data_IF_238540171741
#
_entry.id   IF_238540171741
#
_cell.length_a   1.000
_cell.length_b   1.000
_cell.length_c   1.000
_cell.angle_alpha   90.00
_cell.angle_beta   90.00
_cell.angle_gamma   90.00
#
_symmetry.space_group_name_H-M   'P 1'
#
loop_
_entity.id
_entity.type
_entity.pdbx_description
1 polymer ?
#
# COMPACT_ATOMS: atom_id res chain seq x y z
N UNK A 1 -30.13 -17.11 20.25
CA UNK A 1 -29.63 -16.45 19.27
C UNK A 1 -28.62 -17.50 19.00
N UNK A 2 -28.35 -17.67 17.66
CA UNK A 2 -27.04 -18.40 17.34
C UNK A 2 -26.08 -17.78 16.77
N UNK A 3 -24.34 -17.28 16.74
CA UNK A 3 -23.35 -17.01 16.25
C UNK A 3 -22.83 -17.55 15.54
N UNK A 4 -22.54 -17.00 14.37
CA UNK A 4 -21.37 -17.61 13.62
C UNK A 4 -20.86 -16.61 12.85
N UNK A 5 -19.71 -16.95 12.62
CA UNK A 5 -17.99 -16.35 11.96
C UNK A 5 -17.76 -17.09 11.05
N UNK A 6 -17.89 -16.54 9.80
CA UNK A 6 -17.48 -17.99 8.42
C UNK A 6 -18.00 -18.67 8.59
N UNK A 7 -19.26 -18.90 8.65
CA UNK A 7 -20.36 -20.42 8.49
C UNK A 7 -19.62 -21.00 10.39
N UNK A 8 -18.68 -20.86 10.92
CA UNK A 8 -18.73 -21.75 11.74
C UNK A 8 -19.05 -20.95 13.24
N UNK A 9 -20.02 -22.13 13.67
CA UNK A 9 -20.59 -21.67 14.82
C UNK A 9 -19.97 -20.97 16.18
N UNK A 10 -20.19 -20.11 16.97
CA UNK A 10 -18.71 -19.58 17.62
C UNK A 10 -19.58 -20.24 19.05
N UNK A 11 -18.88 -21.48 20.05
CA UNK A 11 -19.63 -21.71 21.03
C UNK A 11 -19.83 -21.11 22.46
N UNK A 12 -18.91 -19.75 22.61
CA UNK A 12 -18.88 -18.67 23.85
C UNK A 12 -18.57 -17.46 23.35
N UNK A 13 -19.41 -16.64 22.94
CA UNK A 13 -19.47 -15.39 23.02
C UNK A 13 -20.64 -14.27 23.77
N UNK A 14 -21.24 -15.03 23.81
CA UNK A 14 -22.05 -14.45 24.60
C UNK A 14 -22.47 -14.88 26.22
N UNK A 15 -22.14 -13.63 27.08
CA UNK A 15 -21.84 -14.09 27.85
C UNK A 15 -22.49 -13.45 29.46
N UNK A 16 -22.84 -11.59 28.51
CA UNK A 16 -23.34 -10.89 29.37
C UNK A 16 -24.17 -9.94 28.44
N UNK A 17 -24.35 -10.38 27.32
CA UNK A 17 -24.76 -9.43 25.89
C UNK A 17 -26.45 -9.54 26.18
N UNK A 18 -26.80 -8.06 26.26
CA UNK A 18 -29.10 -7.94 26.44
C UNK A 18 -28.79 -7.42 24.57
N UNK A 19 -28.59 -7.24 23.61
CA UNK A 19 -28.79 -6.35 22.51
C UNK A 19 -27.79 -6.68 21.40
N UNK A 20 -27.97 -6.61 20.14
CA UNK A 20 -27.52 -7.16 18.69
C UNK A 20 -26.10 -6.17 18.94
N UNK A 21 -26.36 -4.87 19.21
CA UNK A 21 -25.21 -4.10 19.42
C UNK A 21 -23.88 -4.47 20.30
N UNK A 22 -24.17 -5.07 21.42
CA UNK A 22 -23.43 -5.38 22.18
C UNK A 22 -22.56 -6.90 22.07
N UNK A 23 -23.49 -7.35 21.15
CA UNK A 23 -23.50 -8.77 20.61
C UNK A 23 -22.28 -8.16 19.65
N UNK A 24 -22.36 -7.46 18.43
CA UNK A 24 -21.74 -6.73 17.49
C UNK A 24 -19.88 -6.39 17.87
N UNK A 25 -20.55 -5.19 19.22
CA UNK A 25 -19.54 -4.75 19.53
C UNK A 25 -18.44 -6.13 20.36
N UNK A 26 -18.75 -6.61 20.84
CA UNK A 26 -18.10 -7.74 21.43
C UNK A 26 -17.30 -8.37 20.44
N UNK A 27 -17.44 -9.50 19.48
CA UNK A 27 -17.54 -10.07 18.10
C UNK A 27 -16.75 -9.11 17.40
N UNK A 28 -16.69 -7.98 17.15
CA UNK A 28 -15.84 -7.10 16.62
C UNK A 28 -14.54 -6.88 17.30
N UNK A 29 -14.73 -6.51 18.59
CA UNK A 29 -13.30 -6.39 19.34
C UNK A 29 -12.39 -7.62 19.11
N UNK A 30 -13.02 -8.81 19.59
CA UNK A 30 -12.55 -10.26 19.37
C UNK A 30 -11.62 -11.08 18.14
N UNK A 31 -12.96 -10.28 17.03
CA UNK A 31 -12.18 -10.07 15.91
C UNK A 31 -10.64 -8.98 15.26
N UNK A 32 -10.66 -8.08 16.17
CA UNK A 32 -10.12 -7.04 15.81
C UNK A 32 -8.51 -7.43 16.73
N UNK A 33 -8.93 -7.80 18.03
CA UNK A 33 -7.53 -8.74 18.61
C UNK A 33 -6.98 -9.71 18.30
N UNK A 34 -7.30 -10.45 17.46
CA UNK A 34 -6.94 -11.64 16.46
C UNK A 34 -6.56 -11.31 15.35
N UNK A 35 -6.52 -9.77 14.96
CA UNK A 35 -5.87 -9.61 13.88
C UNK A 35 -6.47 -10.05 12.67
N UNK A 36 -7.79 -9.52 12.60
CA UNK A 36 -8.62 -10.12 11.43
C UNK A 36 -10.21 -8.36 11.71
N UNK A 37 -10.75 -8.66 10.44
CA UNK A 37 -11.48 -7.41 10.06
C UNK A 37 -13.03 -7.75 9.68
N UNK A 38 -14.24 -7.31 10.44
CA UNK A 38 -15.50 -7.29 10.20
C UNK A 38 -16.09 -6.99 8.62
N UNK A 39 -16.23 -8.04 8.21
CA UNK A 39 -16.13 -7.40 6.50
C UNK A 39 -17.82 -6.84 6.57
N UNK A 40 -18.94 -7.75 7.22
CA UNK A 40 -20.26 -7.92 7.38
C UNK A 40 -20.79 -8.43 8.58
N UNK A 41 -21.94 -7.52 8.94
CA UNK A 41 -22.92 -9.21 9.58
C UNK A 41 -24.54 -9.33 9.47
N UNK A 42 -24.73 -10.31 9.76
CA UNK A 42 -26.35 -10.44 8.86
C UNK A 42 -26.79 -10.77 9.99
N UNK A 43 -28.32 -10.43 10.61
CA UNK A 43 -29.18 -11.40 11.55
C UNK A 43 -30.69 -11.67 10.35
N UNK A 44 -31.08 -12.71 10.94
CA UNK A 44 -31.93 -13.45 10.56
C UNK A 44 -31.88 -13.28 8.54
N UNK A 45 -30.92 -13.31 7.74
CA UNK A 45 -30.99 -12.88 6.35
C UNK A 45 -31.09 -11.36 5.93
N UNK A 46 -31.06 -10.12 7.19
CA UNK A 46 -30.49 -8.88 6.82
C UNK A 46 -29.73 -8.39 7.81
N UNK A 47 -29.07 -7.29 6.50
CA UNK A 47 -27.76 -6.14 7.00
C UNK A 47 -27.75 -5.77 8.26
N UNK A 48 -27.32 -6.04 9.00
CA UNK A 48 -27.10 -5.39 10.30
C UNK A 48 -27.10 -3.86 10.19
N UNK A 49 -27.55 -3.05 10.53
CA UNK A 49 -27.89 -1.49 10.48
C UNK A 49 -27.60 -1.04 11.96
N UNK A 50 -26.71 -0.82 12.60
CA UNK A 50 -26.48 0.19 13.68
C UNK A 50 -27.65 1.06 14.10
N UNK A 51 -28.00 2.00 13.11
CA UNK A 51 -29.42 2.77 13.43
C UNK A 51 -30.58 2.16 13.65
N UNK A 52 -30.87 1.26 12.87
CA UNK A 52 -32.24 0.56 13.49
C UNK A 52 -32.47 -0.78 14.42
N UNK A 53 -30.72 -1.58 14.20
CA UNK A 53 -30.54 -2.92 15.00
C UNK A 53 -30.34 -2.68 15.82
N UNK A 54 -29.46 -1.88 16.44
CA UNK A 54 -28.76 -1.81 17.58
C UNK A 54 -29.13 -2.09 19.11
N UNK A 55 -29.78 -1.28 19.20
CA UNK A 55 -31.20 -1.70 20.50
C UNK A 55 -32.03 -2.75 20.60
N UNK A 56 -31.90 -3.54 19.32
CA UNK A 56 -33.00 -4.53 19.16
C UNK A 56 -32.58 -5.57 20.36
N UNK A 57 -33.35 -6.45 20.92
CA UNK A 57 -32.81 -7.50 22.01
C UNK A 57 -32.88 -8.86 21.47
N UNK A 58 -31.68 -9.44 21.62
CA UNK A 58 -31.07 -10.95 21.31
C UNK A 58 -31.95 -11.67 21.29
N UNK A 59 -33.16 -11.90 22.28
CA UNK A 59 -34.43 -12.66 22.15
C UNK A 59 -35.28 -12.75 21.10
N UNK A 60 -34.95 -11.56 19.94
CA UNK A 60 -35.91 -11.40 18.82
C UNK A 60 -34.91 -11.99 17.23
N UNK A 61 -33.70 -11.93 17.42
CA UNK A 61 -33.10 -12.59 16.29
C UNK A 61 -32.27 -14.16 16.81
N UNK A 62 -32.77 -15.07 15.68
CA UNK A 62 -32.22 -16.29 15.58
C UNK A 62 -30.80 -17.12 15.40
N UNK A 63 -30.34 -15.95 14.54
CA UNK A 63 -29.52 -16.06 13.78
C UNK A 63 -28.39 -14.45 13.69
N UNK A 64 -27.09 -14.62 13.97
CA UNK A 64 -26.10 -13.72 13.84
C UNK A 64 -24.97 -14.05 13.18
N UNK A 65 -24.65 -13.85 12.03
CA UNK A 65 -23.83 -14.36 11.01
C UNK A 65 -22.65 -13.11 10.77
N UNK A 66 -21.56 -13.24 11.14
CA UNK A 66 -20.54 -12.55 11.13
C UNK A 66 -19.26 -13.09 9.59
N UNK A 67 -19.34 -12.42 8.80
CA UNK A 67 -18.48 -12.41 8.10
C UNK A 67 -17.23 -11.75 7.91
N UNK A 68 -15.97 -12.42 8.48
CA UNK A 68 -14.52 -12.25 9.03
C UNK A 68 -13.40 -12.14 7.43
N UNK A 69 -13.38 -10.97 7.11
CA UNK A 69 -11.74 -11.36 6.21
C UNK A 69 -10.74 -11.69 6.57
N UNK A 70 -9.81 -11.95 5.91
CA UNK A 70 -8.56 -11.99 6.67
C UNK A 70 -8.13 -10.45 6.13
N UNK A 71 -7.55 -10.23 7.10
CA UNK A 71 -6.94 -8.57 7.15
C UNK A 71 -6.53 -7.67 6.04
N UNK A 72 -6.04 -8.62 5.32
CA UNK A 72 -5.45 -8.49 4.01
C UNK A 72 -6.51 -7.70 3.16
N UNK A 73 -6.97 -9.33 2.20
CA UNK A 73 -8.42 -9.28 1.36
C UNK A 73 -9.10 -7.52 1.27
N UNK A 74 -9.35 -7.26 2.97
CA UNK A 74 -10.29 -5.82 2.96
C UNK A 74 -9.50 -4.81 3.05
N UNK A 75 -8.24 -4.95 3.28
CA UNK A 75 -7.49 -3.69 3.14
C UNK A 75 -6.83 -3.57 1.58
N UNK A 76 -6.95 -4.48 0.84
CA UNK A 76 -6.45 -4.80 -0.54
C UNK A 76 -7.36 -4.15 -1.37
N UNK A 77 -9.03 -4.79 -1.50
CA UNK A 77 -10.06 -4.17 -1.67
C UNK A 77 -10.33 -2.67 -1.59
N UNK A 78 -10.08 -1.88 -0.20
CA UNK A 78 -10.12 -0.46 0.07
C UNK A 78 -9.09 0.09 -0.50
N UNK A 79 -7.70 -0.54 -0.80
CA UNK A 79 -6.54 0.49 -0.91
C UNK A 79 -6.84 1.05 -2.47
N UNK A 80 -8.11 -0.13 -3.45
CA UNK A 80 -7.90 -0.23 -4.77
C UNK A 80 -9.23 0.94 -4.64
N UNK A 81 -10.16 1.05 -4.23
CA UNK A 81 -11.26 2.23 -4.01
C UNK A 81 -10.72 3.62 -3.68
N UNK A 82 -9.58 3.54 -3.04
CA UNK A 82 -8.40 4.97 -2.77
C UNK A 82 -7.81 4.85 -3.93
N UNK A 83 -7.57 4.03 -4.68
CA UNK A 83 -6.63 4.36 -5.92
C UNK A 83 -7.60 5.08 -6.86
N UNK A 84 -8.64 4.52 -7.35
CA UNK A 84 -9.75 4.53 -8.22
C UNK A 84 -10.23 6.40 -7.81
N UNK A 85 -10.67 6.63 -6.17
CA UNK A 85 -11.16 7.68 -6.11
C UNK A 85 -9.82 8.74 -6.74
N UNK A 86 -8.59 8.71 -5.95
CA UNK A 86 -7.55 9.57 -6.14
C UNK A 86 -7.56 10.11 -7.85
N UNK A 87 -7.80 8.70 -8.45
CA UNK A 87 -8.07 9.19 -10.23
C UNK A 87 -8.95 10.28 -10.29
N UNK A 88 -10.53 9.79 -9.74
CA UNK A 88 -11.35 10.54 -10.30
C UNK A 88 -11.34 12.09 -9.71
N UNK A 89 -10.96 11.93 -8.67
CA UNK A 89 -10.30 13.24 -8.07
C UNK A 89 -9.68 14.02 -9.12
N UNK A 90 -8.44 13.47 -9.15
CA UNK A 90 -7.43 14.28 -10.51
C UNK A 90 -7.83 14.55 -11.80
N UNK A 91 -8.78 13.53 -12.47
CA UNK A 91 -9.29 14.01 -13.38
C UNK A 91 -10.12 14.54 -13.19
N UNK A 92 -10.88 14.99 -12.52
CA UNK A 92 -12.22 16.04 -12.38
C UNK A 92 -11.08 17.19 -11.86
N UNK A 93 -10.48 17.68 -11.48
CA UNK A 93 -9.84 18.39 -10.94
C UNK A 93 -8.78 19.51 -12.47
N UNK A 94 -8.58 18.12 -12.86
CA UNK A 94 -7.57 18.94 -14.34
C UNK A 94 -8.27 19.63 -15.60
N UNK A 95 -7.46 21.12 -15.15
CA UNK A 95 -8.19 22.24 -16.58
C UNK A 95 -9.31 22.61 -16.25
N UNK A 96 -9.37 22.84 -14.04
CA UNK A 96 -10.15 23.51 -13.65
C UNK A 96 -9.67 24.68 -13.15
N UNK A 97 -10.67 25.67 -12.94
CA UNK A 97 -10.57 27.07 -12.27
C UNK A 97 -10.99 27.55 -10.77
N UNK A 98 -11.95 26.43 -10.70
CA UNK A 98 -13.00 26.41 -8.98
C UNK A 98 -13.89 25.33 -9.29
N UNK A 99 -14.40 25.04 -7.94
CA UNK A 99 -15.52 24.39 -7.40
C UNK A 99 -16.73 24.87 -6.80
N UNK A 100 -17.78 24.45 -7.34
CA UNK A 100 -19.11 24.39 -6.42
C UNK A 100 -19.04 24.19 -5.01
N UNK A 101 -19.78 25.13 -4.20
CA UNK A 101 -19.80 24.84 -2.97
C UNK A 101 -20.13 23.18 -2.67
N UNK A 102 -20.72 22.31 -3.42
CA UNK A 102 -21.19 21.06 -3.33
C UNK A 102 -19.63 20.23 -3.79
N UNK A 103 -18.97 20.59 -4.43
CA UNK A 103 -18.05 19.68 -5.42
C UNK A 103 -16.85 20.27 -4.07
N UNK A 104 -16.89 21.42 -3.72
CA UNK A 104 -15.70 21.47 -2.29
C UNK A 104 -16.17 20.85 -0.96
N UNK A 105 -17.38 20.67 -1.21
CA UNK A 105 -17.58 20.03 0.52
C UNK A 105 -17.29 18.26 0.46
N UNK A 106 -18.08 18.02 -1.20
CA UNK A 106 -17.84 16.10 -1.45
C UNK A 106 -16.20 16.02 -1.23
N UNK A 107 -15.25 16.65 -1.89
CA UNK A 107 -13.98 16.74 -2.04
C UNK A 107 -13.48 16.91 -0.64
N UNK A 108 -13.58 17.76 0.47
CA UNK A 108 -13.22 17.61 1.46
C UNK A 108 -13.51 16.34 2.36
N UNK A 109 -14.81 16.04 2.16
CA UNK A 109 -15.48 14.50 2.74
C UNK A 109 -14.79 13.40 2.29
N UNK A 110 -14.12 13.52 1.54
CA UNK A 110 -13.39 12.14 0.46
C UNK A 110 -12.15 12.60 0.50
N UNK A 111 -11.54 13.50 1.11
CA UNK A 111 -10.48 13.48 2.00
C UNK A 111 -9.85 13.22 2.98
N UNK A 112 -10.77 13.30 3.80
CA UNK A 112 -11.33 12.96 5.44
C UNK A 112 -11.39 11.56 5.32
N UNK A 113 -12.08 10.78 3.98
CA UNK A 113 -12.25 9.32 4.23
C UNK A 113 -10.51 8.59 3.42
N UNK A 114 -10.03 9.27 2.49
CA UNK A 114 -8.83 8.89 2.60
C UNK A 114 -7.65 8.86 3.54
N UNK A 115 -7.85 9.77 4.58
CA UNK A 115 -6.78 9.91 5.95
C UNK A 115 -7.21 8.86 6.67
N UNK A 116 -9.00 8.75 6.92
CA UNK A 116 -9.13 7.25 8.06
C UNK A 116 -8.75 5.78 7.71
N UNK A 117 -8.96 6.21 5.99
CA UNK A 117 -8.36 4.76 5.51
C UNK A 117 -6.89 4.35 5.67
N UNK A 118 -6.16 5.49 5.21
CA UNK A 118 -4.56 4.88 5.01
C UNK A 118 -4.21 5.23 6.81
N UNK A 119 -4.64 6.07 7.59
CA UNK A 119 -4.22 5.70 9.36
C UNK A 119 -4.86 3.69 9.60
N UNK A 120 -5.46 3.47 8.93
CA UNK A 120 -6.11 2.26 9.05
C UNK A 120 -5.07 1.56 8.87
N UNK A 121 -4.78 1.08 7.10
CA UNK A 121 -3.85 0.75 6.46
C UNK A 121 -2.43 0.84 7.33
N UNK A 122 -2.27 1.98 7.54
CA UNK A 122 -1.39 2.31 8.12
C UNK A 122 -0.29 1.53 10.00
N UNK A 123 -1.84 1.31 10.50
CA UNK A 123 -1.82 0.37 11.90
C UNK A 123 -1.70 -0.85 11.59
N UNK A 124 -2.21 -1.41 10.34
CA UNK A 124 -2.42 -2.73 10.04
C UNK A 124 -0.87 -3.12 9.52
N UNK A 125 -0.21 -2.43 8.80
CA UNK A 125 1.12 -2.62 7.84
C UNK A 125 1.79 -2.06 8.79
N UNK A 126 2.04 -1.87 9.95
CA UNK A 126 2.99 -1.03 10.56
C UNK A 126 3.75 0.12 9.96
N UNK A 127 3.04 0.88 9.21
CA UNK A 127 3.71 1.75 8.60
C UNK A 127 4.08 3.68 9.28
N UNK A 128 5.18 3.93 8.90
CA UNK A 128 5.23 5.19 9.66
C UNK A 128 5.16 6.15 8.78
N UNK A 129 4.13 7.21 8.24
CA UNK A 129 3.41 7.78 7.42
C UNK A 129 4.71 9.58 7.26
N UNK A 130 5.03 9.20 8.78
CA UNK A 130 6.07 10.72 9.14
C UNK A 130 7.38 10.51 8.33
N UNK A 131 7.52 8.86 8.15
CA UNK A 131 8.76 8.82 7.34
C UNK A 131 9.29 8.42 6.10
N UNK A 132 7.77 8.23 5.71
CA UNK A 132 7.41 7.34 4.24
C UNK A 132 7.63 8.84 3.35
N UNK A 133 8.17 9.07 2.51
CA UNK A 133 8.42 10.08 1.58
C UNK A 133 8.49 9.31 -0.23
N UNK A 134 7.06 9.57 -0.74
CA UNK A 134 6.48 8.98 -2.17
C UNK A 134 7.79 9.72 -2.86
N UNK A 135 8.08 9.58 -4.21
CA UNK A 135 9.10 9.98 -5.20
C UNK A 135 7.92 11.04 -5.84
N UNK A 136 8.60 12.43 -5.22
CA UNK A 136 7.44 13.61 -5.89
C UNK A 136 8.33 14.82 -5.03
N UNK A 137 7.11 15.73 -4.48
CA UNK A 137 7.95 16.99 -3.87
C UNK A 137 8.95 16.73 -2.53
N UNK A 138 9.05 15.76 -2.28
CA UNK A 138 9.81 15.15 -0.96
C UNK A 138 9.22 15.43 0.35
N UNK A 139 7.89 15.68 0.12
CA UNK A 139 7.17 15.70 1.50
C UNK A 139 6.93 14.10 1.93
N UNK A 140 6.64 13.50 3.27
CA UNK A 140 6.30 12.77 3.68
C UNK A 140 4.49 12.60 3.54
N UNK A 141 4.17 11.12 3.23
CA UNK A 141 3.06 10.88 3.04
C UNK A 141 2.01 11.58 4.30
N UNK A 142 2.43 12.01 5.52
CA UNK A 142 2.19 12.60 6.78
C UNK A 142 1.45 14.30 6.02
N UNK A 143 2.81 14.63 5.65
CA UNK A 143 2.44 16.23 5.02
C UNK A 143 1.85 16.31 3.89
N UNK A 144 1.55 15.51 3.27
CA UNK A 144 0.92 15.37 1.91
C UNK A 144 -0.92 15.06 1.86
N UNK A 145 -0.72 14.16 3.35
CA UNK A 145 -2.35 14.62 4.07
C UNK A 145 -2.88 15.42 4.54
N UNK A 146 -1.84 16.33 5.17
CA UNK A 146 -2.26 17.50 5.85
C UNK A 146 -2.32 18.96 5.21
N UNK A 147 -1.54 18.73 4.29
CA UNK A 147 -1.62 19.61 2.57
C UNK A 147 -2.99 19.76 2.39
N UNK A 148 -3.33 17.85 1.69
CA UNK A 148 -4.38 18.09 0.56
C UNK A 148 -5.56 18.46 1.84
N UNK A 149 -5.94 17.84 2.97
CA UNK A 149 -7.11 18.39 4.13
C UNK A 149 -6.94 20.08 3.81
N UNK A 150 -5.93 20.72 4.16
CA UNK A 150 -6.11 21.58 4.25
C UNK A 150 -6.18 22.63 2.86
N UNK A 151 -6.13 22.18 2.01
CA UNK A 151 -6.56 22.47 0.99
C UNK A 151 -7.87 22.22 -0.07
N UNK A 152 -8.36 21.44 0.32
CA UNK A 152 -9.37 20.79 -0.38
C UNK A 152 -10.74 21.69 0.16
N UNK A 153 -10.95 22.64 0.84
CA UNK A 153 -11.70 23.66 0.65
C UNK A 153 -11.47 24.90 0.37
N UNK A 154 -9.97 25.29 -0.07
CA UNK A 154 -10.32 26.84 -0.79
C UNK A 154 -9.66 26.65 -2.06
N UNK A 155 -10.12 25.57 -3.39
CA UNK A 155 -9.77 25.97 -4.53
C UNK A 155 -9.78 26.73 -5.36
N UNK A 156 -9.66 27.90 -4.81
CA UNK A 156 -10.35 28.91 -5.71
C UNK A 156 -9.04 29.62 -6.65
N UNK A 157 -9.48 29.26 -8.05
CA UNK A 157 -8.58 29.84 -8.88
C UNK A 157 -7.31 28.36 -9.64
N UNK A 158 -6.67 29.08 -10.88
CA UNK A 158 -6.11 27.33 -11.14
C UNK A 158 -4.74 27.14 -10.45
N UNK A 159 -4.34 28.25 -9.71
CA UNK A 159 -2.78 28.00 -8.78
C UNK A 159 -3.31 27.10 -7.69
N UNK A 160 -4.41 27.19 -7.47
CA UNK A 160 -4.99 26.19 -6.08
C UNK A 160 -4.98 24.84 -6.30
N UNK A 161 -5.92 24.85 -7.52
CA UNK A 161 -6.16 23.61 -8.07
C UNK A 161 -4.86 22.73 -8.51
N UNK A 162 -3.86 23.47 -9.01
CA UNK A 162 -2.33 22.90 -9.57
C UNK A 162 -1.54 22.51 -7.99
N UNK A 163 -1.55 23.14 -7.44
CA UNK A 163 -0.85 23.19 -5.94
C UNK A 163 -1.45 21.92 -5.58
N UNK A 164 -3.00 21.76 -5.35
CA UNK A 164 -3.39 20.65 -4.69
C UNK A 164 -3.20 19.49 -5.59
N UNK A 165 -3.18 19.41 -6.93
CA UNK A 165 -3.07 18.30 -7.77
C UNK A 165 -1.40 17.92 -7.93
N UNK A 166 -1.04 18.38 -7.23
CA UNK A 166 0.65 18.12 -7.10
C UNK A 166 0.86 17.57 -5.89
N UNK A 167 0.24 17.63 -5.37
CA UNK A 167 0.28 16.65 -3.40
C UNK A 167 -0.82 15.24 -3.39
N UNK A 168 -1.74 15.74 -4.60
CA UNK A 168 -2.25 14.51 -4.88
C UNK A 168 -1.68 13.55 -5.99
N UNK A 169 -0.84 13.99 -6.68
CA UNK A 169 -0.14 13.01 -7.82
C UNK A 169 1.07 12.45 -6.66
N UNK A 170 1.30 12.68 -5.53
CA UNK A 170 2.74 12.30 -4.65
C UNK A 170 1.87 11.23 -3.85
N UNK A 171 0.43 11.33 -3.14
CA UNK A 171 -0.63 10.74 -2.74
C UNK A 171 -0.88 9.01 -3.60
N UNK A 172 -1.00 9.53 -5.05
CA UNK A 172 -1.14 8.44 -5.88
C UNK A 172 -0.35 7.67 -6.47
N UNK A 173 1.15 8.37 -6.75
CA UNK A 173 2.08 7.55 -6.00
C UNK A 173 2.66 6.49 -5.13
N UNK A 174 2.06 7.33 -3.57
CA UNK A 174 2.28 6.37 -2.42
C UNK A 174 1.37 4.83 -2.78
N UNK A 175 -0.21 5.43 -3.15
CA UNK A 175 -1.16 4.68 -3.03
C UNK A 175 -0.73 3.12 -3.81
N UNK A 176 -0.10 3.48 -5.27
CA UNK A 176 -0.25 2.77 -6.22
C UNK A 176 1.01 1.58 -6.02
N UNK A 177 1.74 2.02 -4.76
CA UNK A 177 3.15 1.37 -4.52
C UNK A 177 2.67 0.85 -3.34
N UNK A 178 1.46 1.11 -2.66
CA UNK A 178 1.12 0.61 -1.00
C UNK A 178 0.08 -0.78 -1.73
N UNK A 179 -0.72 -0.26 -2.91
CA UNK A 179 -1.77 -1.54 -3.27
C UNK A 179 -0.87 -2.44 -4.12
N UNK A 180 0.24 -2.22 -4.59
CA UNK A 180 1.33 -3.17 -5.41
C UNK A 180 2.31 -4.21 -3.99
N UNK A 181 2.21 -3.73 -3.08
CA UNK A 181 2.79 -4.62 -2.20
C UNK A 181 2.11 -5.14 -1.87
N UNK A 182 0.88 -4.53 -0.96
CA UNK A 182 -0.18 -5.52 -0.16
C UNK A 182 -0.55 -6.34 -0.93
N UNK A 183 -1.00 -6.37 -2.10
CA UNK A 183 -1.26 -7.81 -3.15
C UNK A 183 -0.28 -8.64 -2.65
N UNK A 184 0.66 -8.12 -3.17
CA UNK A 184 2.41 -9.55 -3.11
C UNK A 184 1.78 -10.42 -1.57
N UNK A 185 1.36 -9.58 -0.42
CA UNK A 185 1.19 -10.84 0.56
C UNK A 185 0.51 -11.43 0.57
N UNK A 186 -0.37 -11.35 -0.08
CA UNK A 186 -2.04 -12.59 -0.39
C UNK A 186 -1.09 -13.01 -1.26
N UNK A 187 -0.64 -13.04 -2.20
CA UNK A 187 0.35 -14.43 -3.00
C UNK A 187 0.58 -15.53 -3.11
N UNK A 188 -0.09 -16.30 -3.83
CA UNK A 188 0.37 -17.89 -3.37
C UNK A 188 1.59 -18.39 -4.18
N UNK A 189 2.58 -19.18 -3.40
CA UNK A 189 3.93 -19.72 -3.47
C UNK A 189 4.36 -19.77 -4.92
N UNK A 190 3.53 -20.21 -5.93
CA UNK A 190 3.54 -20.37 -7.44
C UNK A 190 4.26 -18.79 -7.92
N UNK A 191 2.98 -18.42 -7.65
CA UNK A 191 3.08 -16.93 -8.02
C UNK A 191 4.28 -15.89 -7.75
N UNK A 192 4.62 -16.14 -6.29
CA UNK A 192 5.51 -15.28 -5.48
C UNK A 192 6.62 -16.06 -6.35
N UNK A 193 7.44 -17.46 -6.95
CA UNK A 193 8.36 -17.69 -7.80
C UNK A 193 8.31 -17.14 -8.52
N UNK A 194 7.16 -17.14 -9.78
CA UNK A 194 6.80 -16.44 -11.28
C UNK A 194 7.41 -15.06 -11.14
N UNK A 195 6.83 -14.12 -9.71
CA UNK A 195 7.63 -12.98 -9.65
C UNK A 195 8.98 -12.92 -9.71
N UNK A 196 9.66 -14.00 -8.64
CA UNK A 196 10.87 -14.08 -8.76
C UNK A 196 12.11 -13.91 -9.88
N UNK A 197 10.96 -15.17 -10.67
CA UNK A 197 12.18 -14.95 -11.84
C UNK A 197 11.64 -14.22 -13.16
N UNK A 198 10.39 -13.33 -13.32
CA UNK A 198 10.34 -12.69 -13.69
C UNK A 198 10.69 -11.42 -13.87
N UNK A 199 11.10 -11.28 -12.35
CA UNK A 199 12.08 -9.50 -12.20
C UNK A 199 13.63 -10.53 -12.64
N UNK A 200 13.95 -11.52 -12.50
CA UNK A 200 15.46 -11.68 -12.39
C UNK A 200 15.47 -11.61 -14.08
N UNK A 201 14.59 -11.70 -15.25
CA UNK A 201 14.61 -11.29 -16.64
C UNK A 201 14.49 -10.12 -17.02
N UNK A 202 13.70 -9.03 -16.09
CA UNK A 202 13.64 -7.97 -16.41
C UNK A 202 14.65 -7.36 -15.94
N UNK A 203 15.61 -7.63 -15.24
CA UNK A 203 16.72 -6.23 -14.39
C UNK A 203 17.52 -5.68 -15.32
N UNK A 204 17.38 -6.61 -16.58
CA UNK A 204 18.22 -5.94 -17.93
C UNK A 204 17.27 -4.43 -18.29
N UNK A 205 15.81 -4.77 -18.57
CA UNK A 205 14.90 -3.63 -19.14
C UNK A 205 14.91 -2.44 -17.72
N UNK A 206 14.82 -3.10 -16.35
CA UNK A 206 14.58 -1.74 -15.41
C UNK A 206 15.88 -0.86 -15.48
N UNK A 207 17.00 -1.50 -15.23
CA UNK A 207 18.41 -0.95 -15.94
C UNK A 207 17.93 0.06 -16.78
N UNK A 208 17.91 -0.22 -18.07
CA UNK A 208 17.60 0.85 -19.34
C UNK A 208 16.36 2.08 -18.73
N UNK A 209 15.13 1.28 -17.83
CA UNK A 209 14.16 2.36 -17.60
C UNK A 209 14.87 3.45 -16.68
N UNK A 210 15.58 3.18 -15.23
CA UNK A 210 16.19 4.26 -14.71
C UNK A 210 17.13 5.06 -15.45
N UNK A 211 18.11 4.64 -16.01
CA UNK A 211 18.85 4.75 -17.90
C UNK A 211 17.87 6.23 -18.56
N UNK A 212 16.31 6.09 -18.71
CA UNK A 212 16.02 6.77 -19.29
C UNK A 212 14.83 7.79 -18.24
N UNK A 213 15.36 7.34 -17.23
CA UNK A 213 14.69 8.69 -16.36
C UNK A 213 15.36 10.03 -15.98
N UNK A 214 16.71 9.46 -16.10
CA UNK A 214 17.88 10.72 -16.26
C UNK A 214 17.83 11.10 -17.63
N UNK A 215 17.27 10.55 -19.00
CA UNK A 215 16.98 11.55 -19.89
C UNK A 215 16.02 12.20 -20.42
N UNK A 216 15.22 11.93 -19.35
CA UNK A 216 13.54 12.65 -19.40
C UNK A 216 14.09 13.56 -18.27
N UNK A 217 14.57 14.02 -17.40
CA UNK A 217 14.83 14.85 -16.35
C UNK A 217 15.71 16.13 -17.58
N UNK A 218 16.94 15.13 -18.13
CA UNK A 218 17.71 16.23 -19.18
C UNK A 218 17.12 16.81 -20.09
N UNK A 219 15.91 16.08 -20.45
CA UNK A 219 15.08 17.08 -21.59
C UNK A 219 13.37 18.00 -20.77
N UNK A 220 14.00 17.89 -19.64
CA UNK A 220 12.90 18.98 -18.87
C UNK A 220 11.28 18.18 -18.92
N UNK A 221 11.47 16.84 -19.10
CA UNK A 221 10.31 15.90 -18.72
C UNK A 221 9.92 15.74 -17.63
N UNK A 222 10.05 16.47 -16.05
CA UNK A 222 10.28 15.68 -15.23
C UNK A 222 9.03 14.98 -14.85
N UNK A 223 7.65 15.13 -15.12
CA UNK A 223 6.47 14.48 -14.99
C UNK A 223 6.64 13.25 -15.24
N UNK A 224 7.26 13.20 -16.34
CA UNK A 224 7.47 11.56 -17.46
C UNK A 224 8.48 10.76 -16.64
N UNK A 225 9.43 11.70 -16.32
CA UNK A 225 10.73 11.26 -15.56
C UNK A 225 10.42 10.55 -13.98
N UNK A 226 9.65 11.74 -13.24
CA UNK A 226 9.13 11.09 -11.83
C UNK A 226 8.16 9.76 -11.54
N UNK A 227 7.13 9.67 -12.85
CA UNK A 227 6.43 8.40 -13.40
C UNK A 227 7.13 6.97 -13.06
N UNK A 228 8.20 7.31 -14.64
CA UNK A 228 8.73 6.13 -14.57
C UNK A 228 9.89 5.90 -13.44
N UNK A 229 10.58 6.59 -12.81
CA UNK A 229 11.26 6.02 -11.09
C UNK A 229 10.22 5.71 -10.82
N UNK A 230 9.21 5.95 -10.39
CA UNK A 230 8.54 5.37 -9.29
C UNK A 230 7.57 3.96 -9.87
N UNK A 231 7.18 3.91 -11.09
CA UNK A 231 6.99 2.54 -11.64
C UNK A 231 8.35 1.57 -11.43
N UNK A 232 9.89 2.30 -11.53
CA UNK A 232 11.03 1.32 -11.72
C UNK A 232 11.38 1.07 -9.98
N UNK A 233 10.70 1.77 -8.96
CA UNK A 233 11.28 1.50 -7.65
C UNK A 233 10.07 0.91 -7.15
N UNK A 234 9.15 0.64 -7.56
CA UNK A 234 7.32 -0.58 -7.01
C UNK A 234 7.94 -1.38 -7.81
N UNK A 235 8.47 -1.57 -9.40
CA UNK A 235 9.23 -3.24 -9.07
C UNK A 235 9.99 -3.45 -8.15
N UNK A 236 10.88 -2.61 -7.39
CA UNK A 236 12.04 -3.50 -6.87
C UNK A 236 11.19 -3.48 -5.07
N UNK A 237 10.20 -2.60 -4.82
CA UNK A 237 9.57 -2.62 -3.49
C UNK A 237 9.07 -4.06 -3.45
N UNK A 238 8.20 -4.39 -4.82
CA UNK A 238 7.26 -5.77 -5.08
C UNK A 238 8.10 -6.95 -4.62
N UNK A 239 9.41 -6.53 -5.32
CA UNK A 239 10.45 -7.87 -5.35
C UNK A 239 10.95 -8.07 -3.65
N UNK A 240 10.81 -6.97 -2.93
CA UNK A 240 11.93 -6.71 -1.54
C UNK A 240 10.19 -7.56 -0.77
N UNK A 241 9.30 -7.13 -1.25
CA UNK A 241 8.04 -7.63 -0.51
C UNK A 241 7.92 -8.88 -0.70
N UNK A 242 8.18 -9.29 -1.53
CA UNK A 242 7.89 -11.16 -2.11
C UNK A 242 9.10 -12.00 -1.33
N UNK A 243 10.23 -11.23 -0.93
CA UNK A 243 10.85 -11.80 0.02
C UNK A 243 10.35 -12.08 1.21
N UNK A 244 9.93 -11.37 1.78
CA UNK A 244 9.08 -11.37 2.96
C UNK A 244 7.91 -12.29 2.93
N UNK A 245 7.52 -12.17 2.06
CA UNK A 245 6.66 -12.94 2.06
C UNK A 245 6.66 -14.78 1.63
N UNK A 246 7.43 -14.65 0.41
CA UNK A 246 8.27 -16.14 0.05
C UNK A 246 8.48 -16.79 1.48
N UNK A 247 9.55 -15.87 2.82
CA UNK A 247 10.27 -16.43 4.16
C UNK A 247 8.76 -16.78 4.92
N UNK A 248 7.64 -15.97 5.19
CA UNK A 248 6.58 -16.48 5.93
C UNK A 248 6.12 -17.90 5.37
N UNK A 249 6.03 -18.09 3.95
CA UNK A 249 5.23 -18.93 3.30
C UNK A 249 5.67 -20.35 3.50
N UNK A 250 7.39 -20.08 3.53
CA UNK A 250 8.88 -21.22 2.96
C UNK A 250 9.30 -21.27 4.49
N UNK A 251 9.29 -22.09 5.66
CA UNK A 251 10.11 -22.06 6.95
C UNK A 251 11.39 -22.50 6.97
N UNK A 252 11.79 -23.17 5.79
CA UNK A 252 13.26 -23.19 5.36
C UNK A 252 14.22 -22.43 4.89
N UNK A 253 13.13 -21.01 4.27
CA UNK A 253 13.95 -19.97 4.30
C UNK A 253 15.05 -19.33 4.74
N UNK A 254 16.05 -19.22 4.58
CA UNK A 254 17.37 -18.69 5.30
C UNK A 254 18.01 -17.53 4.77
N UNK A 255 17.55 -16.31 4.60
CA UNK A 255 18.20 -15.34 3.85
C UNK A 255 19.71 -15.22 4.23
N UNK A 256 19.87 -15.80 5.34
CA UNK A 256 21.28 -15.34 6.00
C UNK A 256 22.14 -15.98 5.65
N UNK A 257 22.12 -17.21 5.51
CA UNK A 257 22.86 -18.51 5.06
C UNK A 257 23.49 -17.90 3.13
N UNK A 258 22.48 -17.24 2.47
CA UNK A 258 23.04 -16.44 1.09
C UNK A 258 24.12 -15.65 1.49
N UNK A 259 25.15 -16.00 0.98
CA UNK A 259 25.96 -15.43 0.98
C UNK A 259 27.11 -15.09 -0.43
N UNK A 260 27.29 -14.28 -1.16
CA UNK A 260 28.46 -14.18 -2.41
C UNK A 260 29.44 -13.48 -2.14
N UNK A 261 31.48 -13.52 -2.34
CA UNK A 261 31.94 -13.14 -2.10
C UNK A 261 32.39 -12.46 -0.51
N UNK A 262 31.91 -13.47 0.33
CA UNK A 262 31.59 -12.45 1.58
C UNK A 262 30.60 -11.47 2.67
N UNK A 263 29.79 -10.93 1.04
CA UNK A 263 28.71 -10.16 1.08
C UNK A 263 27.08 -10.92 1.79
N UNK A 264 26.60 -10.42 2.46
CA UNK A 264 25.30 -11.39 2.81
C UNK A 264 24.06 -10.53 1.95
N UNK A 265 23.02 -11.01 1.89
CA UNK A 265 21.67 -11.02 1.01
C UNK A 265 21.34 -9.60 1.83
N UNK A 266 21.20 -9.73 3.13
CA UNK A 266 20.76 -8.11 4.08
C UNK A 266 21.74 -7.66 3.49
N UNK A 267 23.24 -7.26 3.65
CA UNK A 267 23.62 -6.17 3.33
C UNK A 267 23.43 -5.77 2.04
N UNK A 268 23.30 -6.54 0.98
CA UNK A 268 22.89 -6.25 -0.67
C UNK A 268 21.70 -5.52 -1.01
N UNK A 269 20.67 -6.10 -0.10
CA UNK A 269 19.40 -5.68 0.27
C UNK A 269 19.55 -4.18 0.40
N UNK A 270 20.13 -3.55 1.81
CA UNK A 270 20.33 -2.57 2.65
C UNK A 270 20.98 -1.40 1.46
N UNK A 271 22.20 -2.29 0.48
CA UNK A 271 22.58 -0.66 -0.38
C UNK A 271 21.57 -0.52 -0.95
N UNK A 272 20.79 -1.55 -2.31
CA UNK A 272 19.78 -1.43 -2.47
C UNK A 272 18.98 0.07 -1.78
N UNK A 273 18.41 -0.24 -0.85
CA UNK A 273 17.54 0.68 0.10
C UNK A 273 18.60 1.74 0.31
N UNK A 274 19.66 1.84 0.50
CA UNK A 274 20.39 3.43 0.90
C UNK A 274 20.47 4.52 -0.81
N UNK A 275 20.84 3.46 -1.32
CA UNK A 275 21.02 4.27 -3.04
C UNK A 275 19.68 4.75 -3.36
N UNK A 276 18.46 3.67 -3.28
CA UNK A 276 17.05 4.78 -3.46
C UNK A 276 16.63 5.53 -2.56
N UNK A 277 17.11 5.58 -1.11
CA UNK A 277 17.25 6.93 -0.37
C UNK A 277 17.89 7.98 -0.69
N UNK A 278 19.63 7.68 -1.18
CA UNK A 278 19.84 8.99 -1.78
C UNK A 278 19.28 9.54 -3.24
N UNK A 279 18.57 8.43 -3.78
CA UNK A 279 17.88 9.37 -4.79
C UNK A 279 16.95 10.34 -4.45
N UNK A 280 16.18 9.84 -3.73
CA UNK A 280 14.85 10.64 -2.63
C UNK A 280 15.44 12.01 -1.88
N UNK A 281 16.97 11.67 -1.33
CA UNK A 281 16.74 12.83 -0.99
C UNK A 281 18.41 14.00 -1.90
N UNK A 282 18.05 13.52 -3.16
CA UNK A 282 18.50 14.20 -4.33
C UNK A 282 17.83 14.80 -4.99
N UNK A 283 16.40 13.91 -5.11
CA UNK A 283 14.91 14.72 -5.40
C UNK A 283 15.16 15.91 -4.17
N UNK A 284 14.66 15.64 -3.48
CA UNK A 284 14.38 17.03 -2.21
C UNK A 284 15.24 17.66 -2.09
N UNK A 285 16.67 17.58 -2.21
CA UNK A 285 17.28 18.89 -2.46
C UNK A 285 17.39 20.17 -4.00
N UNK A 286 16.29 19.23 -4.83
CA UNK A 286 16.58 19.59 -6.45
C UNK A 286 17.62 19.51 -6.69
N UNK A 287 18.50 18.81 -6.31
CA UNK A 287 19.94 18.36 -7.19
C UNK A 287 19.59 17.36 -8.35
N UNK A 288 18.96 17.50 -9.20
CA UNK A 288 18.37 16.82 -10.68
C UNK A 288 19.82 15.90 -11.08
N UNK A 289 21.10 16.90 -10.89
CA UNK A 289 22.87 16.47 -11.44
C UNK A 289 22.88 14.99 -10.72
N UNK A 290 22.83 15.30 -9.37
CA UNK A 290 23.13 13.92 -8.33
C UNK A 290 22.02 13.14 -8.49
N UNK A 291 20.96 13.29 -8.47
CA UNK A 291 19.71 12.59 -8.49
C UNK A 291 19.75 11.71 -9.94
N UNK A 292 20.48 12.23 -11.02
CA UNK A 292 20.44 11.60 -12.33
C UNK A 292 21.76 10.87 -12.22
N UNK A 293 22.96 11.23 -11.86
CA UNK A 293 23.94 10.56 -11.42
C UNK A 293 23.76 9.00 -10.86
N UNK A 294 23.35 9.34 -9.45
CA UNK A 294 22.67 7.96 -8.82
C UNK A 294 22.13 7.11 -9.60
N UNK A 295 20.91 7.45 -10.02
CA UNK A 295 19.90 6.89 -11.13
C UNK A 295 20.40 6.47 -12.68
N UNK A 296 21.52 6.74 -13.11
CA UNK A 296 21.84 5.98 -14.41
C UNK A 296 23.55 5.36 -13.97
N UNK A 297 24.11 5.38 -13.21
CA UNK A 297 25.10 4.83 -12.77
C UNK A 297 25.25 3.84 -11.59
N UNK A 298 24.36 4.52 -10.49
CA UNK A 298 24.34 3.90 -8.90
C UNK A 298 23.87 2.81 -8.97
N UNK A 299 22.56 2.65 -9.59
CA UNK A 299 21.25 1.55 -9.26
C UNK A 299 21.55 0.94 -10.15
N UNK A 300 21.71 0.91 -11.90
CA UNK A 300 22.08 -0.30 -12.14
C UNK A 300 23.11 -1.09 -11.95
N UNK A 301 24.53 -0.59 -11.63
CA UNK A 301 25.56 -1.69 -10.70
C UNK A 301 25.11 -1.83 -9.65
N UNK A 302 24.44 -1.52 -8.57
CA UNK A 302 23.50 -2.02 -7.37
C UNK A 302 22.70 -3.35 -7.89
N UNK A 303 21.88 -3.17 -9.04
CA UNK A 303 21.19 -4.58 -9.57
C UNK A 303 21.80 -5.41 -10.28
N UNK A 304 23.31 -4.90 -10.64
CA UNK A 304 23.84 -6.11 -11.56
C UNK A 304 24.97 -6.93 -10.33
N UNK A 305 25.29 -5.90 -9.45
CA UNK A 305 25.82 -7.35 -7.75
C UNK A 305 24.66 -7.94 -7.37
N UNK A 306 23.22 -7.49 -7.60
CA UNK A 306 22.01 -7.94 -6.82
C UNK A 306 21.66 -9.59 -7.32
N UNK A 307 21.83 -8.94 -8.91
CA UNK A 307 21.28 -10.58 -9.72
C UNK A 307 21.41 -11.67 -9.26
N UNK A 308 23.01 -12.07 -8.66
CA UNK A 308 23.54 -13.43 -8.24
C UNK A 308 22.61 -13.70 -6.89
N UNK A 309 22.51 -13.02 -5.85
CA UNK A 309 21.72 -13.63 -5.11
C UNK A 309 20.06 -13.49 -5.54
N UNK A 310 19.71 -12.85 -5.78
CA UNK A 310 17.92 -13.09 -6.68
C UNK A 310 18.06 -14.57 -6.94
N UNK A 311 19.14 -15.34 -7.79
CA UNK A 311 19.25 -16.54 -8.58
C UNK A 311 19.08 -17.54 -7.29
N UNK A 312 20.09 -17.27 -5.96
CA UNK A 312 20.15 -18.28 -5.10
C UNK A 312 18.69 -18.20 -4.62
N UNK A 313 18.38 -16.79 -4.02
CA UNK A 313 17.25 -17.29 -3.77
C UNK A 313 16.30 -17.53 -4.56
N UNK A 314 15.75 -17.50 -5.74
CA UNK A 314 15.38 -18.79 -6.27
C UNK A 314 15.33 -20.04 -6.38
N UNK A 315 16.60 -20.18 -6.39
CA UNK A 315 17.44 -21.93 -6.34
C UNK A 315 16.94 -22.35 -4.81
N UNK A 316 16.87 -21.81 -3.50
CA UNK A 316 16.76 -22.24 -2.30
C UNK A 316 15.13 -22.03 -2.59
N UNK A 317 14.28 -21.56 -3.06
CA UNK A 317 12.96 -21.34 -2.96
C UNK A 317 12.24 -22.20 -3.77
N UNK A 318 13.23 -22.47 -4.78
CA UNK A 318 12.51 -23.87 -6.03
C UNK A 318 12.92 -25.52 -5.11
N UNK A 319 13.82 -25.35 -4.16
CA UNK A 319 14.56 -26.60 -3.65
C UNK A 319 13.53 -26.69 -2.56
N UNK A 320 12.47 -25.54 -2.23
CA UNK A 320 12.07 -26.56 -0.47
C UNK A 320 10.70 -26.73 -1.48
N UNK A 321 10.17 -27.67 -1.05
CA UNK A 321 9.17 -28.18 -1.50
C UNK A 321 7.68 -27.70 -0.33
N UNK A 322 6.63 -27.41 -0.41
CA UNK A 322 5.50 -27.16 0.08
C UNK A 322 5.20 -28.37 1.09
#
# INVERSE_FOLDING_TARGET
>A
MEIFVNEQKLESVIENEKNLGEVFDAVRRWVETNGKFLLSCVVDGEEFTQNTMRDSSISNASKMEFFVGEELDILISSLHELDSYVDKVGTTLLGRDSLTEKESKELTDGIGWIRSLLESAGKLLKLKYDQIKPMGTGSTVSEILDELSRNSSKLDGTTAIEEFLEYLRDLKLFVMDLVARASVLDLELPTLREILDTFIKAVPALKESFVKVNEYYQAGKDEVATHLLTQSVSQINVLLTSFITLRQKLPGMDFSKIQIAERTFEEKTNDLNDTLASVALALEEKDIIRAGDIIEYEIPAVLDEFLPFLEKVKEQADSLAV
#
